data_IF_847077902721
#
_entry.id   IF_847077902721
#
_cell.length_a   1.000
_cell.length_b   1.000
_cell.length_c   1.000
_cell.angle_alpha   90.00
_cell.angle_beta   90.00
_cell.angle_gamma   90.00
#
_symmetry.space_group_name_H-M   'P 1'
#
loop_
_entity.id
_entity.type
_entity.pdbx_description
1 polymer ?
#
# COMPACT_ATOMS: atom_id res chain seq x y z
N UNK A 1 -3.31 -3.97 -22.23
CA UNK A 1 -3.66 -4.97 -21.43
C UNK A 1 -2.73 -4.44 -20.42
N UNK A 2 -2.53 -4.17 -19.26
CA UNK A 2 -1.40 -4.19 -17.83
C UNK A 2 -1.02 -5.53 -17.33
N UNK A 3 -0.25 -5.96 -17.95
CA UNK A 3 0.33 -7.37 -17.63
C UNK A 3 0.64 -7.37 -16.05
N UNK A 4 1.06 -8.26 -15.23
CA UNK A 4 1.07 -8.51 -14.14
C UNK A 4 2.41 -8.02 -13.56
N UNK A 5 3.16 -8.08 -14.85
CA UNK A 5 4.76 -7.30 -14.36
C UNK A 5 4.42 -5.51 -14.26
N UNK A 6 3.20 -5.38 -14.88
CA UNK A 6 3.19 -3.65 -15.01
C UNK A 6 2.34 -2.85 -13.96
N UNK A 7 1.52 -3.53 -12.81
CA UNK A 7 0.97 -3.10 -11.55
C UNK A 7 1.94 -2.84 -10.55
N UNK A 8 1.38 -1.74 -10.61
CA UNK A 8 2.59 -0.60 -9.45
C UNK A 8 1.09 -0.70 -8.16
N UNK A 9 1.84 -0.81 -7.22
CA UNK A 9 0.99 -0.08 -5.73
C UNK A 9 1.74 1.30 -5.53
N UNK A 10 1.16 2.32 -5.49
CA UNK A 10 1.51 3.83 -4.95
C UNK A 10 0.25 3.81 -3.49
N UNK A 11 1.43 4.24 -2.68
CA UNK A 11 0.98 4.70 -1.44
C UNK A 11 1.00 6.12 -1.33
N UNK A 12 0.50 7.16 -0.59
CA UNK A 12 0.63 8.26 -0.16
C UNK A 12 0.06 8.40 1.17
N UNK A 13 0.89 9.56 1.91
CA UNK A 13 0.28 9.70 3.19
C UNK A 13 0.23 11.78 3.09
N UNK A 14 -0.75 12.32 3.65
CA UNK A 14 -0.95 13.45 3.22
C UNK A 14 -0.96 13.86 5.06
N UNK A 15 -0.15 14.76 5.39
CA UNK A 15 -0.60 15.80 6.52
C UNK A 15 -1.32 16.61 6.88
N UNK A 16 -2.66 16.53 7.21
CA UNK A 16 -3.92 17.10 7.26
C UNK A 16 -4.27 17.84 8.73
N UNK A 17 -3.47 17.81 9.38
CA UNK A 17 -2.80 18.16 10.72
C UNK A 17 -2.00 19.55 10.67
N UNK A 18 -1.68 20.12 12.08
CA UNK A 18 -1.20 21.61 12.07
C UNK A 18 0.10 21.43 12.61
N UNK A 19 0.39 20.01 13.10
CA UNK A 19 2.19 19.30 13.45
C UNK A 19 2.43 18.68 12.75
N UNK A 20 3.74 18.57 12.83
CA UNK A 20 4.65 18.19 12.30
C UNK A 20 3.94 16.19 12.68
N UNK A 21 4.04 15.37 11.82
CA UNK A 21 3.85 13.84 12.40
C UNK A 21 4.44 12.72 12.00
N UNK A 22 4.72 11.21 12.56
CA UNK A 22 5.30 10.59 11.97
C UNK A 22 3.71 9.89 11.12
N UNK A 23 3.55 9.18 9.92
CA UNK A 23 2.85 8.79 9.21
C UNK A 23 2.21 7.36 9.78
N UNK A 24 2.80 6.65 10.90
CA UNK A 24 2.36 5.42 11.00
C UNK A 24 2.92 3.91 9.81
N UNK A 25 3.61 4.44 9.00
CA UNK A 25 4.18 3.94 8.49
C UNK A 25 4.42 2.47 8.24
N UNK A 26 5.04 1.74 9.47
CA UNK A 26 5.62 0.76 10.44
C UNK A 26 4.27 0.14 10.73
N UNK A 27 3.37 0.52 11.21
CA UNK A 27 2.33 0.01 11.18
C UNK A 27 0.61 -0.70 10.23
N UNK A 28 0.93 -0.22 9.19
CA UNK A 28 0.15 -0.17 8.08
C UNK A 28 0.25 -1.88 7.22
N UNK A 29 -0.43 -2.45 7.54
CA UNK A 29 -0.83 -3.58 7.11
C UNK A 29 -1.64 -3.81 5.55
N UNK A 30 -1.06 -4.89 5.25
CA UNK A 30 -1.31 -4.64 3.64
C UNK A 30 -2.30 -6.06 3.04
N UNK A 31 -3.50 -6.17 2.58
CA UNK A 31 -3.34 -7.44 2.34
C UNK A 31 -4.10 -8.18 0.67
N UNK A 32 -4.77 -8.36 0.60
CA UNK A 32 -5.03 -8.99 -0.92
C UNK A 32 -6.09 -10.41 -0.44
N UNK A 33 -7.63 -10.19 -0.58
CA UNK A 33 -8.78 -11.14 -0.89
C UNK A 33 -8.94 -11.74 -2.47
N UNK A 34 -8.95 -12.51 -2.49
CA UNK A 34 -9.55 -13.21 -3.44
C UNK A 34 -10.83 -14.47 -3.42
N UNK A 35 -11.92 -14.06 -3.51
CA UNK A 35 -12.81 -15.39 -3.47
C UNK A 35 -12.36 -16.68 -3.09
N UNK A 36 -12.49 -16.96 -1.59
CA UNK A 36 -11.61 -18.21 -1.21
C UNK A 36 -10.28 -18.47 -0.20
N UNK A 37 -10.41 -17.13 -0.06
CA UNK A 37 -9.34 -16.56 0.82
C UNK A 37 -8.31 -15.48 0.62
N UNK A 38 -7.67 -14.67 1.65
CA UNK A 38 -6.48 -13.51 2.00
C UNK A 38 -5.76 -14.12 2.20
N UNK A 39 -4.75 -13.36 1.54
CA UNK A 39 -3.19 -13.18 2.15
C UNK A 39 -2.82 -11.76 3.12
N UNK A 40 -2.27 -11.54 3.63
CA UNK A 40 -1.39 -10.42 4.53
C UNK A 40 0.15 -10.47 3.54
N UNK A 41 0.19 -9.38 3.11
CA UNK A 41 1.45 -8.94 2.33
C UNK A 41 2.42 -8.02 3.02
N UNK A 42 2.20 -8.73 4.28
CA UNK A 42 3.44 -8.14 5.50
C UNK A 42 4.46 -7.99 5.40
N UNK A 43 5.02 -8.21 3.80
CA UNK A 43 6.78 -8.12 3.51
C UNK A 43 6.66 -7.31 2.78
N UNK A 44 5.33 -6.53 1.90
CA UNK A 44 5.48 -6.13 0.69
C UNK A 44 6.35 -4.64 0.65
N UNK A 45 5.81 -4.17 1.84
CA UNK A 45 5.63 -2.26 2.12
C UNK A 45 6.65 -2.19 3.52
N UNK A 46 6.70 -3.40 4.69
CA UNK A 46 7.77 -3.25 5.20
C UNK A 46 8.85 -3.11 5.67
N UNK A 47 9.82 -3.31 4.57
CA UNK A 47 10.94 -3.68 4.87
C UNK A 47 11.93 -2.44 3.95
N UNK A 48 11.08 -1.87 3.19
CA UNK A 48 12.05 -1.01 2.59
C UNK A 48 12.68 0.38 3.22
N UNK A 49 14.17 0.83 2.73
CA UNK A 49 14.45 1.89 3.67
C UNK A 49 13.71 3.05 3.87
N UNK A 50 13.37 2.99 4.93
CA UNK A 50 12.88 4.08 5.63
C UNK A 50 13.39 5.77 4.74
N UNK A 51 12.83 6.30 3.61
CA UNK A 51 13.16 7.67 4.02
C UNK A 51 12.63 8.42 4.82
N UNK A 52 13.13 9.26 5.41
CA UNK A 52 13.08 10.13 6.40
C UNK A 52 11.57 11.05 6.42
N UNK A 53 11.18 11.15 5.34
CA UNK A 53 10.40 11.98 5.05
C UNK A 53 8.63 11.19 5.52
N UNK A 54 8.89 9.84 5.80
CA UNK A 54 7.83 9.04 6.32
C UNK A 54 7.91 9.14 7.99
N UNK A 55 9.25 9.40 8.89
CA UNK A 55 8.63 9.84 10.10
C UNK A 55 8.79 11.14 10.78
N UNK A 56 8.91 12.34 9.88
CA UNK A 56 8.43 13.16 10.25
C UNK A 56 7.81 14.10 8.84
N UNK A 57 6.75 13.97 8.71
CA UNK A 57 6.16 14.91 7.94
C UNK A 57 5.48 16.23 8.13
N UNK A 58 5.57 17.11 7.67
CA UNK A 58 5.44 18.34 8.32
C UNK A 58 3.66 18.86 7.67
N UNK A 59 3.43 19.63 8.41
CA UNK A 59 1.93 20.15 8.25
C UNK A 59 1.72 20.59 6.67
N UNK A 60 1.03 19.85 5.84
CA UNK A 60 0.43 20.30 4.82
C UNK A 60 1.08 19.30 3.59
N UNK A 61 2.28 18.70 4.08
CA UNK A 61 3.07 18.02 3.23
C UNK A 61 2.43 16.53 2.85
N UNK A 62 2.89 16.46 1.54
CA UNK A 62 2.48 14.76 1.14
C UNK A 62 3.74 13.84 0.86
N UNK A 63 3.74 13.12 0.95
CA UNK A 63 5.03 11.83 0.98
C UNK A 63 3.79 10.40 -0.03
N UNK A 64 4.99 10.04 -0.78
CA UNK A 64 4.11 9.18 -1.75
C UNK A 64 5.62 7.80 -1.63
N UNK A 65 5.19 7.07 -2.18
CA UNK A 65 5.83 5.38 -2.38
C UNK A 65 5.43 4.67 -3.58
N UNK A 66 6.02 4.35 -3.89
CA UNK A 66 5.49 3.22 -5.22
C UNK A 66 6.13 1.99 -5.65
N UNK A 67 5.99 0.48 -5.71
CA UNK A 67 6.16 0.07 -5.87
C UNK A 67 5.76 -1.24 -7.08
N UNK A 68 6.46 -1.68 -8.11
CA UNK A 68 5.46 -2.82 -8.57
C UNK A 68 6.05 -4.04 -8.32
N UNK A 69 5.01 -4.62 -7.78
CA UNK A 69 4.44 -5.74 -6.69
C UNK A 69 3.47 -7.14 -7.76
N UNK A 70 2.86 -7.04 -8.84
CA UNK A 70 1.98 -7.71 -9.02
C UNK A 70 2.37 -8.81 -9.57
N UNK A 71 3.74 -9.20 -9.98
CA UNK A 71 4.04 -10.76 -9.67
C UNK A 71 3.93 -11.29 -8.44
N UNK A 72 4.19 -10.51 -7.39
CA UNK A 72 4.44 -10.79 -6.05
C UNK A 72 3.19 -11.26 -4.93
N UNK A 73 1.66 -10.53 -5.85
CA UNK A 73 0.76 -10.14 -5.46
C UNK A 73 -0.18 -11.25 -6.28
N UNK A 74 -0.14 -11.35 -7.70
CA UNK A 74 -1.20 -12.06 -8.27
C UNK A 74 -0.59 -13.27 -9.34
N UNK A 75 -0.98 -14.56 -8.56
CA UNK A 75 -0.70 -15.83 -9.01
C UNK A 75 -1.10 -16.21 -9.90
N UNK A 76 -2.05 -15.85 -10.52
CA UNK A 76 -2.77 -16.18 -11.15
C UNK A 76 -3.75 -15.03 -12.02
N UNK A 77 -4.39 -15.15 -13.47
CA UNK A 77 -5.72 -13.59 -13.64
C UNK A 77 -6.84 -14.30 -12.86
N UNK A 78 -7.70 -13.56 -12.55
CA UNK A 78 -8.71 -13.15 -12.18
C UNK A 78 -9.01 -11.84 -10.64
N UNK A 79 -9.92 -11.84 -10.27
CA UNK A 79 -10.50 -10.62 -9.21
C UNK A 79 -10.03 -10.52 -8.09
N UNK A 80 -9.36 -9.67 -7.87
CA UNK A 80 -8.15 -9.40 -6.25
C UNK A 80 -8.88 -8.04 -5.50
N UNK A 81 -9.10 -8.32 -4.49
CA UNK A 81 -9.65 -7.13 -3.71
C UNK A 81 -8.00 -6.62 -2.76
N UNK A 82 -7.55 -5.72 -2.85
CA UNK A 82 -6.62 -5.10 -1.79
C UNK A 82 -7.04 -4.07 -1.41
N UNK A 83 -6.58 -4.54 0.33
CA UNK A 83 -6.76 -3.50 1.15
C UNK A 83 -5.33 -3.25 2.20
N UNK A 84 -5.41 -1.87 2.66
CA UNK A 84 -4.86 -1.19 3.32
C UNK A 84 -5.65 -1.06 5.14
N UNK A 85 -4.39 -0.91 5.88
CA UNK A 85 -5.04 -0.68 6.87
C UNK A 85 -3.75 0.43 7.73
N UNK A 86 -4.08 1.47 7.64
CA UNK A 86 -3.14 2.38 8.71
C UNK A 86 -3.62 2.92 9.99
N UNK A 87 -3.00 3.76 10.72
CA UNK A 87 -3.79 4.33 12.01
C UNK A 87 -4.87 5.53 11.53
N UNK A 88 -5.74 5.30 11.57
CA UNK A 88 -6.54 6.54 10.75
C UNK A 88 -7.50 5.98 10.33
N UNK A 89 -7.54 4.83 9.53
CA UNK A 89 -8.62 4.19 8.42
C UNK A 89 -8.18 2.96 7.72
N UNK A 90 -9.23 2.51 6.77
CA UNK A 90 -9.29 1.51 6.26
C UNK A 90 -9.09 1.86 4.70
N UNK A 91 -8.52 1.22 3.66
CA UNK A 91 -9.05 1.38 2.27
C UNK A 91 -8.61 0.08 1.29
N UNK A 92 -9.85 -0.03 0.27
CA UNK A 92 -9.79 -0.76 -0.52
C UNK A 92 -10.08 -0.67 -1.92
N UNK A 93 -9.11 -1.50 -2.74
CA UNK A 93 -9.37 -1.68 -4.26
C UNK A 93 -10.26 -2.83 -4.58
N UNK A 94 -10.76 -2.79 -5.52
CA UNK A 94 -11.05 -3.88 -6.66
C UNK A 94 -10.17 -3.83 -8.08
N UNK A 95 -9.53 -5.20 -8.03
CA UNK A 95 -8.70 -5.21 -9.43
C UNK A 95 -8.54 -6.40 -10.23
N UNK A 96 -8.45 -6.31 -11.70
CA UNK A 96 -9.00 -7.59 -12.75
C UNK A 96 -7.43 -7.59 -12.64
N UNK A 97 -7.15 -8.69 -13.20
CA UNK A 97 -6.11 -8.89 -13.35
C UNK A 97 -6.11 -10.62 -14.82
N UNK A 98 -5.49 -9.77 -16.05
CA UNK A 98 -5.52 -10.71 -17.01
C UNK A 98 -4.55 -11.75 -17.45
#
# INVERSE_FOLDING_TARGET
MKTRKDFRITIKATNVGKETTDTGRHQMSFSTGVEGGGRTLGLAFGNGHRAKEWSALPPGETVEESRSMGESIFRKPGDYTIQIEADGGAASCAVHVD
#
